data_IF_990846992009
#
_entry.id   IF_990846992009
#
_cell.length_a   1.000
_cell.length_b   1.000
_cell.length_c   1.000
_cell.angle_alpha   90.00
_cell.angle_beta   90.00
_cell.angle_gamma   90.00
#
_symmetry.space_group_name_H-M   'P 1'
#
loop_
_entity.id
_entity.type
_entity.pdbx_description
1 polymer ?
#
# COMPACT_ATOMS: atom_id res chain seq x y z
N UNK A 1 14.56 4.98 -3.99
CA UNK A 1 14.12 5.80 -3.01
C UNK A 1 14.83 6.94 -2.27
N UNK A 2 14.28 7.81 -1.61
CA UNK A 2 14.82 9.15 -1.78
C UNK A 2 16.38 9.71 -0.73
N UNK A 3 17.37 9.68 -1.60
CA UNK A 3 18.67 9.43 -0.81
C UNK A 3 19.04 10.06 0.62
N UNK A 4 17.92 11.42 1.27
CA UNK A 4 17.55 11.21 2.40
C UNK A 4 17.60 10.02 3.40
N UNK A 5 16.63 9.54 2.28
CA UNK A 5 16.20 8.61 3.58
C UNK A 5 17.02 7.46 3.88
N UNK A 6 17.66 7.05 2.61
CA UNK A 6 18.60 5.80 2.48
C UNK A 6 19.11 6.21 3.57
N UNK A 7 20.60 7.26 3.28
CA UNK A 7 21.59 7.76 4.03
C UNK A 7 21.22 8.00 5.45
N UNK A 8 19.63 8.38 6.33
CA UNK A 8 19.78 7.81 7.80
C UNK A 8 19.32 6.38 7.91
N UNK A 9 18.49 5.17 6.81
CA UNK A 9 18.52 3.83 7.46
C UNK A 9 19.34 3.36 6.84
N UNK A 10 20.82 3.17 6.60
CA UNK A 10 20.98 2.31 5.32
C UNK A 10 21.39 1.00 6.13
N UNK A 11 21.23 0.43 7.15
CA UNK A 11 21.13 -0.52 8.07
C UNK A 11 19.92 -1.18 8.28
N UNK A 12 18.74 0.02 8.29
CA UNK A 12 17.44 -0.14 9.06
C UNK A 12 16.28 -0.69 8.04
N UNK A 13 15.46 -1.88 8.37
CA UNK A 13 14.35 -1.87 7.02
C UNK A 13 13.37 -0.88 7.43
N UNK A 14 12.53 -0.62 6.24
CA UNK A 14 11.83 0.32 6.02
C UNK A 14 10.33 -0.04 5.96
N UNK A 15 9.22 0.41 6.69
CA UNK A 15 8.17 0.47 6.72
C UNK A 15 6.95 1.49 6.18
N UNK A 16 5.81 1.46 5.44
CA UNK A 16 5.34 3.16 5.11
C UNK A 16 4.08 2.16 5.68
N UNK A 17 3.86 3.29 7.11
CA UNK A 17 2.97 2.87 8.45
C UNK A 17 1.74 3.51 7.94
N UNK A 18 1.84 4.99 6.70
CA UNK A 18 0.06 5.64 6.07
C UNK A 18 0.55 5.63 4.44
N UNK A 19 -0.29 4.22 3.91
CA UNK A 19 -0.46 4.56 2.39
C UNK A 19 -1.87 4.44 2.50
N UNK A 20 -2.21 5.00 1.11
CA UNK A 20 -3.44 4.78 0.90
C UNK A 20 -4.08 5.78 -0.90
N UNK A 21 -5.18 5.63 -0.89
CA UNK A 21 -5.65 5.95 -2.01
C UNK A 21 -7.22 6.62 -1.74
N UNK A 22 -7.96 7.39 -1.65
CA UNK A 22 -9.46 7.44 -1.71
C UNK A 22 -10.06 6.98 -2.92
N UNK A 23 -11.20 6.18 -2.53
CA UNK A 23 -11.81 5.34 -4.01
C UNK A 23 -12.57 6.79 -4.59
N UNK A 24 -12.82 8.07 -3.91
CA UNK A 24 -13.46 9.08 -4.49
C UNK A 24 -12.96 10.31 -5.18
N UNK A 25 -11.51 9.69 -5.31
CA UNK A 25 -10.50 10.58 -6.16
C UNK A 25 -10.62 11.23 -7.71
N UNK A 26 -11.03 12.31 -7.72
CA UNK A 26 -11.55 13.09 -8.73
C UNK A 26 -10.51 13.53 -10.03
N UNK A 27 -9.56 12.99 -9.54
CA UNK A 27 -8.30 12.89 -10.05
C UNK A 27 -7.06 11.22 -10.92
N UNK A 28 -7.80 10.33 -10.01
CA UNK A 28 -7.32 9.18 -10.49
C UNK A 28 -7.92 8.13 -9.96
N UNK A 29 -8.21 7.12 -11.04
CA UNK A 29 -8.74 5.96 -10.32
C UNK A 29 -8.17 5.12 -8.77
N UNK A 30 -8.86 4.75 -8.20
CA UNK A 30 -8.20 4.17 -7.40
C UNK A 30 -7.84 2.81 -7.68
N UNK A 31 -8.62 2.02 -8.21
CA UNK A 31 -7.98 0.28 -8.69
C UNK A 31 -6.80 0.30 -9.51
N UNK A 32 -6.62 0.78 -10.63
CA UNK A 32 -5.48 1.03 -11.48
C UNK A 32 -4.12 1.40 -10.66
N UNK A 33 -4.49 2.84 -9.44
CA UNK A 33 -3.09 3.20 -8.61
C UNK A 33 -2.91 2.34 -8.08
N UNK A 34 -3.90 1.34 -6.51
CA UNK A 34 -3.63 0.62 -5.93
C UNK A 34 -2.57 -1.13 -6.78
N UNK A 35 -3.31 -1.12 -7.87
CA UNK A 35 -2.10 -2.09 -8.82
C UNK A 35 -0.86 -1.96 -9.22
N UNK A 36 -0.46 -0.46 -9.83
CA UNK A 36 0.50 -0.08 -10.06
C UNK A 36 1.80 0.44 -8.65
N UNK A 37 0.85 0.54 -7.53
CA UNK A 37 1.69 0.45 -6.47
C UNK A 37 2.17 -0.59 -5.58
N UNK A 38 0.85 -1.61 -5.80
CA UNK A 38 1.64 -3.30 -5.68
C UNK A 38 2.99 -4.02 -6.35
N UNK A 39 2.64 -3.40 -7.30
CA UNK A 39 3.87 -3.70 -8.53
C UNK A 39 5.16 -3.30 -8.08
N UNK A 40 5.00 -1.76 -7.61
CA UNK A 40 6.46 -1.31 -7.24
C UNK A 40 6.56 -2.17 -6.27
N UNK A 41 5.76 -2.01 -5.06
CA UNK A 41 5.79 -2.75 -3.69
C UNK A 41 6.33 -3.85 -3.86
N UNK A 42 5.92 -4.90 -4.47
CA UNK A 42 6.40 -6.45 -4.68
C UNK A 42 7.37 -6.63 -5.75
N UNK A 43 7.83 -6.01 -6.45
CA UNK A 43 8.75 -5.94 -7.48
C UNK A 43 10.07 -5.98 -7.24
N UNK A 44 10.39 -5.59 -5.55
CA UNK A 44 11.57 -5.14 -5.26
C UNK A 44 12.10 -3.89 -5.81
N UNK A 45 11.14 -2.78 -6.46
CA UNK A 45 11.99 -1.56 -6.86
C UNK A 45 12.37 -0.11 -5.43
N UNK A 46 12.06 -1.07 -3.96
CA UNK A 46 12.50 -0.28 -3.08
C UNK A 46 12.39 -1.77 -2.40
N UNK A 47 14.15 -2.05 -2.41
CA UNK A 47 14.63 -3.32 -1.81
C UNK A 47 14.11 -3.44 -0.25
N UNK A 48 14.46 -2.06 0.78
CA UNK A 48 14.48 -1.44 1.91
C UNK A 48 13.27 -1.66 2.75
N UNK A 49 12.72 -1.62 1.48
CA UNK A 49 10.73 -1.42 2.02
C UNK A 49 10.44 -2.93 2.50
N UNK A 50 10.23 -3.28 3.83
CA UNK A 50 9.84 -4.55 4.42
C UNK A 50 8.12 -4.35 4.59
N UNK A 51 7.75 -3.66 4.69
CA UNK A 51 5.72 -3.67 4.54
C UNK A 51 5.46 -2.25 4.87
N UNK A 52 4.12 -2.00 4.88
CA UNK A 52 3.45 -1.44 4.89
C UNK A 52 2.06 -1.46 5.55
N UNK A 53 1.44 -0.26 6.54
CA UNK A 53 -0.25 0.00 7.02
C UNK A 53 -1.11 0.24 6.03
N UNK A 54 -2.12 -0.28 4.99
CA UNK A 54 -3.08 0.83 4.56
C UNK A 54 -3.88 1.73 5.19
N UNK A 55 -4.23 2.67 5.28
CA UNK A 55 -5.20 3.64 5.79
C UNK A 55 -6.36 3.10 5.62
N UNK A 56 -7.13 1.82 6.60
CA UNK A 56 -8.35 1.58 6.12
C UNK A 56 -9.42 2.38 6.99
N UNK A 57 -10.14 3.46 6.41
CA UNK A 57 -11.16 4.15 7.14
C UNK A 57 -11.52 5.37 6.33
N UNK A 58 -12.98 5.64 6.25
CA UNK A 58 -13.79 6.66 6.13
C UNK A 58 -12.99 8.15 6.92
N UNK A 59 -12.52 9.04 6.19
CA UNK A 59 -12.14 10.21 6.81
C UNK A 59 -12.76 11.99 6.56
N UNK A 60 -13.42 12.41 7.42
CA UNK A 60 -14.01 13.55 7.04
C UNK A 60 -12.88 14.47 6.24
N UNK A 61 -12.02 14.97 6.19
CA UNK A 61 -11.16 15.90 5.60
C UNK A 61 -11.54 17.43 6.77
N UNK A 62 -11.79 17.37 7.93
CA UNK A 62 -11.91 18.43 8.45
C UNK A 62 -12.95 19.12 7.74
N UNK A 63 -14.26 18.83 7.52
CA UNK A 63 -15.16 19.36 6.58
C UNK A 63 -15.32 19.84 5.08
N UNK A 64 -14.16 19.16 5.01
CA UNK A 64 -13.64 19.27 3.49
C UNK A 64 -14.49 17.95 3.02
N UNK A 65 -14.07 17.62 1.29
CA UNK A 65 -14.75 16.09 0.68
C UNK A 65 -14.00 15.45 1.23
N UNK A 66 -14.78 14.39 1.79
CA UNK A 66 -14.56 12.99 2.94
C UNK A 66 -13.44 12.12 1.86
N UNK A 67 -12.60 11.78 1.95
CA UNK A 67 -12.14 10.23 1.77
C UNK A 67 -12.57 9.04 2.36
N UNK A 68 -12.84 8.22 1.48
CA UNK A 68 -13.21 6.80 1.40
C UNK A 68 -12.22 6.30 1.04
N UNK A 69 -11.41 5.55 2.19
CA UNK A 69 -10.30 4.38 1.71
C UNK A 69 -10.42 2.72 2.20
N UNK A 70 -11.54 2.70 2.25
CA UNK A 70 -11.98 1.27 2.56
C UNK A 70 -11.86 0.55 1.21
N UNK A 71 -11.05 -0.43 1.36
CA UNK A 71 -10.95 -1.53 0.43
C UNK A 71 -11.81 -2.17 -0.49
N UNK A 72 -13.21 -2.66 1.16
CA UNK A 72 -14.61 -3.09 0.50
C UNK A 72 -15.25 -2.60 -0.43
N UNK A 73 -15.00 -0.86 -0.16
CA UNK A 73 -16.20 -0.07 -0.76
C UNK A 73 -15.48 0.36 -2.28
N UNK A 74 -14.92 -0.41 -3.30
CA UNK A 74 -14.45 -0.07 -4.31
C UNK A 74 -14.26 -1.93 -4.75
N UNK A 75 -14.92 -2.63 -5.50
CA UNK A 75 -14.40 -3.49 -6.22
C UNK A 75 -13.43 -4.14 -7.00
N UNK A 76 -13.03 -3.06 -7.14
CA UNK A 76 -11.84 -2.88 -8.01
C UNK A 76 -10.32 -2.81 -6.91
N UNK A 77 -10.55 -2.24 -6.26
CA UNK A 77 -9.71 -2.19 -5.03
C UNK A 77 -9.25 -3.57 -4.72
N UNK A 78 -10.57 -3.89 -3.73
CA UNK A 78 -10.32 -5.30 -3.28
C UNK A 78 -10.12 -6.54 -4.08
N UNK A 79 -10.61 -6.49 -5.28
CA UNK A 79 -9.72 -7.29 -6.12
C UNK A 79 -8.26 -7.06 -6.27
N UNK A 80 -7.88 -5.68 -6.54
CA UNK A 80 -6.40 -5.59 -6.41
C UNK A 80 -5.22 -6.28 -5.30
N UNK A 81 -5.89 -6.05 -3.94
CA UNK A 81 -5.67 -6.26 -3.05
C UNK A 81 -5.66 -8.33 -2.73
N UNK A 82 -6.50 -8.75 -3.46
CA UNK A 82 -6.72 -10.25 -3.53
C UNK A 82 -5.20 -10.79 -4.45
N UNK A 83 -5.74 -10.19 -5.80
CA UNK A 83 -4.39 -10.06 -6.25
C UNK A 83 -2.82 -10.13 -5.96
N UNK A 84 -2.97 -9.27 -5.06
CA UNK A 84 -1.68 -8.91 -4.87
C UNK A 84 -1.30 -9.75 -3.25
N UNK A 85 -2.29 -10.02 -2.53
CA UNK A 85 -2.07 -10.63 -1.23
C UNK A 85 -1.83 -12.01 -1.07
N UNK A 86 -3.08 -12.99 -1.90
CA UNK A 86 -3.44 -14.07 -2.05
C UNK A 86 -2.98 -14.71 -3.81
N UNK A 87 -3.02 -13.69 -4.32
CA UNK A 87 -3.04 -14.11 -6.02
C UNK A 87 -1.84 -14.47 -6.04
N UNK A 88 -0.51 -14.66 -7.39
CA UNK A 88 0.08 -14.75 -7.68
C UNK A 88 1.57 -14.72 -7.26
N UNK A 89 1.64 -13.08 -6.68
CA UNK A 89 2.20 -12.65 -5.76
C UNK A 89 3.06 -12.96 -4.28
N UNK A 90 1.59 -13.77 -3.68
CA UNK A 90 1.80 -14.16 -2.40
C UNK A 90 3.05 -15.16 -1.73
N UNK A 91 3.65 -15.85 -2.07
CA UNK A 91 5.17 -15.72 -2.23
C UNK A 91 5.75 -15.28 -1.56
N UNK A 92 5.51 -13.68 -1.91
CA UNK A 92 6.42 -12.67 -1.45
C UNK A 92 5.97 -12.16 -0.13
N UNK A 93 4.69 -12.12 0.51
CA UNK A 93 4.24 -11.85 1.18
C UNK A 93 4.13 -12.86 2.55
N UNK A 94 4.62 -12.48 3.68
CA UNK A 94 5.12 -12.94 4.62
C UNK A 94 3.59 -12.50 5.94
N UNK A 95 2.80 -13.61 5.74
CA UNK A 95 1.48 -13.58 6.57
C UNK A 95 1.61 -14.21 7.88
N UNK A 96 2.81 -14.76 8.40
CA UNK A 96 3.15 -15.42 9.74
C UNK A 96 4.53 -14.82 10.38
N UNK A 97 4.37 -15.33 11.24
CA UNK A 97 5.82 -14.42 12.20
C UNK A 97 6.96 -15.48 11.38
N UNK A 98 8.16 -15.14 10.75
CA UNK A 98 9.42 -15.27 10.83
C UNK A 98 10.16 -15.90 12.09
N UNK A 99 9.78 -16.68 12.84
CA UNK A 99 10.35 -17.64 13.35
C UNK A 99 11.73 -18.09 13.00
N UNK A 100 12.89 -17.66 13.40
CA UNK A 100 14.16 -18.15 13.31
C UNK A 100 14.64 -18.62 14.75
#
# INVERSE_FOLDING_TARGET
>A
MLPQLHAATPTKPLFIFEFGITNNNPRCAAAPWVRAAFADLLSGRWPDVRGFAWWQERWNNDGALGSDMLVQDDVGVAAAFRDALTGSTAPSVVDVPLLR
#
